data_IF_848179669824
#
_entry.id   IF_848179669824
#
_cell.length_a   1.000
_cell.length_b   1.000
_cell.length_c   1.000
_cell.angle_alpha   90.00
_cell.angle_beta   90.00
_cell.angle_gamma   90.00
#
_symmetry.space_group_name_H-M   'P 1'
#
loop_
_entity.id
_entity.type
_entity.pdbx_description
1 polymer ?
#
# COMPACT_ATOMS: atom_id res chain seq x y z
N UNK A 1 14.49 13.80 -6.34
CA UNK A 1 15.45 13.07 -5.44
C UNK A 1 14.33 11.49 -5.03
N UNK A 2 15.37 10.42 -5.66
CA UNK A 2 14.00 9.32 -5.25
C UNK A 2 14.11 8.91 -3.55
N UNK A 3 13.14 8.83 -3.18
CA UNK A 3 13.30 7.95 -1.42
C UNK A 3 12.26 6.85 -1.41
N UNK A 4 12.63 5.57 -0.55
CA UNK A 4 11.41 5.13 -0.23
C UNK A 4 10.40 5.66 1.14
N UNK A 5 9.41 5.24 0.69
CA UNK A 5 8.16 5.61 2.02
C UNK A 5 7.99 4.94 3.21
N UNK A 6 8.36 5.22 4.55
CA UNK A 6 9.40 4.69 5.31
C UNK A 6 8.11 3.85 6.15
N UNK A 7 7.23 4.13 5.75
CA UNK A 7 5.57 3.90 6.30
C UNK A 7 4.06 4.47 5.44
N UNK A 8 3.62 3.39 4.93
CA UNK A 8 2.28 3.49 3.87
C UNK A 8 1.11 2.27 4.60
N UNK A 9 0.24 2.84 4.12
CA UNK A 9 -1.04 1.70 4.00
C UNK A 9 -1.60 2.44 2.64
N UNK A 10 -1.46 1.06 1.54
CA UNK A 10 -2.00 1.63 0.78
C UNK A 10 -3.75 1.38 0.46
N UNK A 11 -3.85 0.85 1.39
CA UNK A 11 -5.59 0.14 1.44
C UNK A 11 -6.00 1.51 1.55
N UNK A 12 -5.57 2.78 2.29
CA UNK A 12 -6.32 3.77 2.72
C UNK A 12 -5.78 5.38 1.41
N UNK A 13 -5.41 4.87 0.38
CA UNK A 13 -5.28 5.79 -0.61
C UNK A 13 -5.42 5.80 -1.87
N UNK A 14 -5.89 6.34 -2.28
CA UNK A 14 -6.40 6.48 -4.16
C UNK A 14 -5.60 6.32 -4.86
N UNK A 15 -5.90 6.02 -6.07
CA UNK A 15 -5.26 6.07 -7.25
C UNK A 15 -4.33 7.19 -7.68
N UNK A 16 -4.83 8.55 -7.07
CA UNK A 16 -4.31 10.15 -7.41
C UNK A 16 -3.15 10.09 -6.44
N UNK A 17 -3.18 9.48 -5.29
CA UNK A 17 -2.04 9.51 -3.92
C UNK A 17 -1.06 8.77 -5.04
N UNK A 18 -1.39 7.46 -5.43
CA UNK A 18 -0.20 7.03 -5.85
C UNK A 18 0.67 7.70 -6.85
N UNK A 19 -0.11 8.39 -8.00
CA UNK A 19 0.32 9.38 -8.68
C UNK A 19 1.39 10.69 -8.11
N UNK A 20 0.62 11.42 -7.24
CA UNK A 20 1.18 12.05 -6.49
C UNK A 20 2.79 11.49 -5.05
N UNK A 21 3.02 10.38 -5.15
CA UNK A 21 3.97 9.64 -4.55
C UNK A 21 4.87 9.58 -5.63
N UNK A 22 4.83 9.10 -6.97
CA UNK A 22 5.31 9.22 -8.01
C UNK A 22 6.07 10.16 -8.41
N UNK A 23 5.19 11.46 -8.24
CA UNK A 23 5.42 12.47 -8.68
C UNK A 23 6.59 13.19 -7.81
N UNK A 24 6.35 12.59 -6.65
CA UNK A 24 7.02 13.54 -5.22
C UNK A 24 8.57 12.63 -5.38
N UNK A 25 8.45 11.47 -6.18
CA UNK A 25 9.83 10.96 -6.24
C UNK A 25 10.04 9.13 -5.14
N UNK A 26 8.98 9.01 -4.91
CA UNK A 26 8.51 8.27 -4.48
C UNK A 26 9.08 6.53 -4.98
N UNK A 27 9.87 5.81 -4.79
CA UNK A 27 10.26 4.31 -5.29
C UNK A 27 9.75 3.32 -5.13
N UNK A 28 9.75 3.41 -3.86
CA UNK A 28 9.40 1.69 -2.61
C UNK A 28 8.12 2.32 -1.90
N UNK A 29 7.63 1.18 -1.18
CA UNK A 29 6.89 1.66 -0.02
C UNK A 29 7.02 0.85 1.13
N UNK A 30 6.99 0.98 2.49
CA UNK A 30 7.23 0.52 3.02
C UNK A 30 5.94 0.30 3.99
N UNK A 31 5.21 -0.67 3.72
CA UNK A 31 3.98 -1.14 4.32
C UNK A 31 3.59 -2.30 5.10
N UNK A 32 3.43 -1.90 6.56
CA UNK A 32 3.25 -3.06 7.38
C UNK A 32 1.76 -3.28 7.55
N UNK A 33 1.26 -5.13 7.58
CA UNK A 33 0.32 -5.44 7.28
C UNK A 33 -0.36 -5.61 8.76
N UNK A 34 0.36 -4.63 10.05
CA UNK A 34 -0.11 -5.20 12.03
C UNK A 34 -1.74 -4.35 11.80
N UNK A 35 -2.09 -3.13 10.94
CA UNK A 35 -3.21 -2.00 11.17
C UNK A 35 -4.10 -1.91 10.65
N UNK A 36 -5.40 -2.73 9.89
CA UNK A 36 -5.86 -2.04 9.27
C UNK A 36 -7.03 -1.08 9.59
N UNK A 37 -6.87 -0.11 10.21
CA UNK A 37 -7.46 0.93 11.01
C UNK A 37 -8.86 0.28 11.71
N UNK A 38 -8.56 -0.54 12.39
CA UNK A 38 -9.76 -1.40 12.51
C UNK A 38 -9.24 -2.48 13.69
N UNK A 39 -9.84 -3.06 14.76
CA UNK A 39 -9.60 -3.89 15.29
C UNK A 39 -9.85 -5.20 14.96
N UNK A 40 -8.95 -6.22 14.38
CA UNK A 40 -9.35 -7.33 14.06
C UNK A 40 -10.18 -8.52 14.57
N UNK A 41 -11.30 -9.21 14.30
CA UNK A 41 -12.28 -9.87 15.06
C UNK A 41 -11.69 -11.45 15.02
N UNK A 42 -9.61 -11.59 14.12
CA UNK A 42 -9.72 -13.17 13.58
C UNK A 42 -8.26 -13.20 13.25
N UNK A 43 -7.31 -13.60 13.36
CA UNK A 43 -5.87 -13.73 12.81
C UNK A 43 -6.20 -13.66 11.40
N UNK A 44 -6.97 -14.25 10.60
CA UNK A 44 -7.50 -14.46 8.88
C UNK A 44 -7.28 -13.07 8.51
N UNK A 45 -7.89 -11.79 9.61
CA UNK A 45 -7.69 -10.33 8.66
C UNK A 45 -6.42 -9.72 8.83
N UNK A 46 -5.38 -10.39 9.12
CA UNK A 46 -3.85 -10.25 9.25
C UNK A 46 -3.49 -10.57 7.71
N UNK A 47 -3.79 -12.24 7.75
CA UNK A 47 -3.61 -12.77 6.04
C UNK A 47 -4.07 -11.79 5.26
N UNK A 48 -5.41 -11.59 5.26
CA UNK A 48 -6.30 -10.73 4.15
C UNK A 48 -5.52 -9.51 3.77
N UNK A 49 -4.94 -8.55 4.92
CA UNK A 49 -4.12 -7.66 4.57
C UNK A 49 -2.59 -7.69 4.00
N UNK A 50 -2.48 -9.01 4.93
CA UNK A 50 -0.85 -9.36 3.48
C UNK A 50 -0.90 -9.77 2.03
N UNK A 51 -2.31 -10.59 1.72
CA UNK A 51 -2.85 -10.59 0.66
C UNK A 51 -2.93 -9.23 -0.22
N UNK A 52 -3.50 -8.07 0.60
CA UNK A 52 -4.24 -6.59 -0.14
C UNK A 52 -2.48 -6.23 -0.01
N UNK A 53 -1.73 -6.17 0.75
CA UNK A 53 -0.21 -5.83 0.04
C UNK A 53 0.56 -6.04 -1.37
N UNK A 54 0.87 -7.77 -1.02
CA UNK A 54 1.07 -8.22 -2.31
C UNK A 54 0.55 -8.23 -3.44
N UNK A 55 -0.57 -8.74 -3.00
CA UNK A 55 -1.35 -9.35 -4.28
C UNK A 55 -2.34 -8.04 -4.83
N UNK A 56 -2.98 -7.66 -4.60
CA UNK A 56 -3.52 -6.62 -4.63
C UNK A 56 -3.43 -5.22 -5.44
N UNK A 57 -2.33 -4.55 -3.84
CA UNK A 57 -1.54 -3.12 -4.70
C UNK A 57 -0.84 -3.11 -5.71
N UNK A 58 0.06 -4.11 -6.11
CA UNK A 58 1.18 -4.21 -7.14
C UNK A 58 0.28 -3.88 -8.31
N UNK A 59 -0.89 -5.10 -8.29
CA UNK A 59 -1.67 -5.40 -9.55
C UNK A 59 -2.66 -4.11 -9.75
N UNK A 60 -3.28 -3.55 -8.77
CA UNK A 60 -3.57 -2.18 -8.85
C UNK A 60 -2.97 -0.88 -9.20
N UNK A 61 -1.72 -0.64 -9.09
CA UNK A 61 -0.54 0.13 -9.11
C UNK A 61 -0.06 -0.05 -10.96
N UNK A 62 -0.27 -1.65 -11.51
CA UNK A 62 0.32 -1.62 -12.64
C UNK A 62 -1.00 -1.05 -13.60
N UNK A 63 -2.31 -1.28 -13.57
CA UNK A 63 -3.67 -0.89 -13.91
C UNK A 63 -2.93 0.96 -15.02
N UNK A 64 -2.38 1.52 -13.57
CA UNK A 64 -1.71 3.02 -14.29
C UNK A 64 -0.66 2.95 -14.72
N UNK A 65 0.37 2.02 -15.04
CA UNK A 65 1.85 2.16 -15.51
C UNK A 65 2.35 2.49 -13.99
N UNK A 66 2.23 2.23 -13.08
CA UNK A 66 3.04 3.16 -11.84
C UNK A 66 3.70 1.84 -11.47
#
# INVERSE_FOLDING_TARGET
>A
MRYIEPHAHMVSRTTDDYHAMVTAGCAAVCEPAFWAGFDRSSPQGFFDYFCQLTDHEPRRAARFGL
#
